data_IF_329564424425
#
_entry.id   IF_329564424425
#
_cell.length_a   1.000
_cell.length_b   1.000
_cell.length_c   1.000
_cell.angle_alpha   90.00
_cell.angle_beta   90.00
_cell.angle_gamma   90.00
#
_symmetry.space_group_name_H-M   'P 1'
#
loop_
_entity.id
_entity.type
_entity.pdbx_description
1 polymer ?
#
# COMPACT_ATOMS: atom_id res chain seq x y z
N UNK A 1 -3.09 8.54 -12.07
CA UNK A 1 -2.70 7.50 -12.49
C UNK A 1 -1.63 7.71 -13.69
N UNK A 2 -1.80 8.71 -14.13
CA UNK A 2 -0.93 9.72 -15.16
C UNK A 2 0.23 9.54 -14.95
N UNK A 3 0.92 10.00 -14.37
CA UNK A 3 2.13 10.24 -13.92
C UNK A 3 3.21 9.03 -14.27
N UNK A 4 2.67 8.25 -13.16
CA UNK A 4 3.39 7.01 -13.28
C UNK A 4 3.51 6.30 -15.25
N UNK A 5 1.87 6.23 -15.53
CA UNK A 5 2.25 5.77 -16.74
C UNK A 5 3.46 6.89 -17.96
N UNK A 6 2.88 7.94 -17.78
CA UNK A 6 4.09 8.66 -17.88
C UNK A 6 5.42 8.20 -17.86
N UNK A 7 5.83 7.94 -16.89
CA UNK A 7 7.01 7.48 -16.31
C UNK A 7 7.56 5.89 -17.53
N UNK A 8 6.39 5.55 -18.20
CA UNK A 8 6.63 3.75 -18.46
C UNK A 8 6.26 2.91 -17.70
N UNK A 9 5.40 3.26 -16.17
CA UNK A 9 5.42 1.96 -15.50
C UNK A 9 3.71 1.83 -14.90
N UNK A 10 3.56 0.84 -14.72
CA UNK A 10 1.92 -0.21 -14.54
C UNK A 10 1.63 1.15 -13.23
N UNK A 11 0.65 1.27 -13.49
CA UNK A 11 -0.06 2.08 -12.41
C UNK A 11 -0.69 1.44 -11.89
N UNK A 12 0.07 0.75 -10.63
CA UNK A 12 -0.18 -0.32 -9.75
C UNK A 12 0.12 -0.46 -8.70
N UNK A 13 -0.63 -1.37 -7.40
CA UNK A 13 0.63 -1.51 -5.95
C UNK A 13 1.59 -2.03 -6.26
N UNK A 14 1.86 -3.32 -6.80
CA UNK A 14 3.21 -3.90 -7.24
C UNK A 14 4.45 -2.85 -7.58
N UNK A 15 4.05 -1.64 -8.60
CA UNK A 15 5.13 -0.81 -8.63
C UNK A 15 5.39 -0.12 -7.69
N UNK A 16 4.52 0.87 -6.90
CA UNK A 16 4.66 1.20 -5.96
C UNK A 16 5.69 0.55 -4.62
N UNK A 17 4.69 -0.79 -4.83
CA UNK A 17 6.13 -1.29 -3.46
C UNK A 17 7.28 -1.65 -4.24
N UNK A 18 7.68 -1.84 -5.50
CA UNK A 18 8.86 -1.68 -6.00
C UNK A 18 10.08 -0.68 -5.62
N UNK A 19 9.43 0.42 -6.10
CA UNK A 19 9.50 1.87 -6.30
C UNK A 19 10.27 1.96 -4.57
N UNK A 20 9.88 1.80 -3.68
CA UNK A 20 9.98 2.15 -2.18
C UNK A 20 10.75 1.12 -1.45
N UNK A 21 10.98 0.08 -1.86
CA UNK A 21 11.78 -1.05 -1.37
C UNK A 21 12.68 -0.58 -0.49
N UNK A 22 13.24 0.38 -0.86
CA UNK A 22 14.56 0.17 -0.41
C UNK A 22 14.39 0.82 1.00
N UNK A 23 13.69 1.73 1.36
CA UNK A 23 13.04 2.65 2.12
C UNK A 23 12.13 2.52 3.20
N UNK A 24 10.83 1.36 2.48
CA UNK A 24 9.90 1.36 3.35
C UNK A 24 9.90 -0.02 3.88
N UNK A 25 9.58 -0.48 5.03
CA UNK A 25 9.65 -1.75 5.71
C UNK A 25 7.98 -2.29 5.82
N UNK A 26 6.78 -1.46 5.36
CA UNK A 26 5.26 -1.76 6.34
C UNK A 26 4.76 -1.24 4.87
N UNK A 27 3.29 -1.91 4.10
CA UNK A 27 2.72 -1.95 3.01
C UNK A 27 1.35 -1.62 2.88
N UNK A 28 0.62 -0.52 3.04
CA UNK A 28 -0.95 -0.37 3.14
C UNK A 28 -1.47 -0.65 2.24
N UNK A 29 -2.36 -1.49 1.79
CA UNK A 29 -2.93 -2.37 0.48
C UNK A 29 -4.18 -2.28 0.51
N UNK A 30 -4.79 -1.64 -0.27
CA UNK A 30 -6.83 -1.78 -0.35
C UNK A 30 -7.38 -2.83 -0.40
N UNK A 31 -8.26 -2.83 0.42
CA UNK A 31 -8.92 -4.62 0.39
C UNK A 31 -9.08 -5.10 -1.35
N UNK A 32 -9.40 -3.82 -2.24
CA UNK A 32 -9.79 -4.26 -3.62
C UNK A 32 -8.71 -5.20 -4.13
N UNK A 33 -7.07 -4.78 -3.84
CA UNK A 33 -6.06 -5.54 -4.19
C UNK A 33 -5.52 -6.05 -3.32
N UNK A 34 -6.38 -7.07 -2.13
CA UNK A 34 -6.17 -8.06 -1.31
C UNK A 34 -5.13 -9.26 -2.24
N UNK A 35 -5.61 -9.71 -3.49
CA UNK A 35 -5.09 -10.85 -4.19
C UNK A 35 -3.40 -10.26 -4.57
N UNK A 36 -3.01 -9.16 -4.25
CA UNK A 36 -1.64 -9.06 -4.31
C UNK A 36 -0.84 -9.00 -3.25
N UNK A 37 -1.57 -8.87 -2.02
CA UNK A 37 -0.50 -8.81 -0.96
C UNK A 37 0.69 -9.99 -0.95
N UNK A 38 0.54 -11.63 -1.02
CA UNK A 38 1.39 -12.10 -0.85
C UNK A 38 2.82 -11.72 -1.82
N UNK A 39 2.89 -11.40 -3.31
CA UNK A 39 3.31 -10.44 -3.83
C UNK A 39 4.49 -9.52 -3.18
N UNK A 40 3.41 -8.85 -2.38
CA UNK A 40 4.38 -7.55 -2.25
C UNK A 40 5.02 -7.68 -0.76
N UNK A 41 4.33 -8.87 0.04
CA UNK A 41 5.29 -9.49 1.37
C UNK A 41 6.43 -10.40 0.32
N UNK A 42 6.50 -10.57 -0.46
CA UNK A 42 7.78 -11.32 -1.07
C UNK A 42 8.40 -10.41 -1.37
N UNK A 43 7.91 -9.39 -1.08
CA UNK A 43 9.53 -7.96 -1.89
C UNK A 43 10.02 -7.83 -0.30
N UNK A 44 9.74 -8.02 0.84
CA UNK A 44 10.12 -8.11 1.66
C UNK A 44 9.48 -6.81 2.70
N UNK A 45 7.89 -6.89 2.63
CA UNK A 45 7.15 -5.83 3.52
C UNK A 45 6.28 -6.51 4.51
N UNK A 46 6.11 -6.03 5.47
CA UNK A 46 4.91 -6.05 6.24
C UNK A 46 3.79 -5.45 5.48
N UNK A 47 2.85 -6.53 4.94
CA UNK A 47 1.67 -6.08 4.53
C UNK A 47 0.62 -5.83 5.57
N UNK A 48 -0.09 -4.78 5.39
CA UNK A 48 -1.76 -4.95 5.99
C UNK A 48 -2.61 -3.88 4.59
N UNK A 49 -3.58 -5.25 4.46
CA UNK A 49 -4.91 -5.39 3.85
C UNK A 49 -5.96 -4.38 4.56
N UNK A 50 -6.85 -3.58 4.54
CA UNK A 50 -7.80 -2.82 4.87
C UNK A 50 -8.44 -1.61 3.57
N UNK A 51 -9.89 -1.19 3.98
CA UNK A 51 -10.35 -0.02 3.38
C UNK A 51 -9.26 1.71 3.22
N UNK A 52 -8.77 2.04 2.38
CA UNK A 52 -8.10 2.82 2.35
C UNK A 52 -8.64 4.58 1.70
N UNK A 53 -10.05 3.84 1.26
CA UNK A 53 -10.94 5.12 1.04
C UNK A 53 -11.15 6.32 2.05
N UNK A 54 -10.14 7.62 2.19
CA UNK A 54 -10.59 8.64 2.60
C UNK A 54 -11.42 9.25 3.08
N UNK A 55 -12.47 8.64 2.31
CA UNK A 55 -13.82 9.60 2.45
C UNK A 55 -14.31 10.53 3.64
N UNK A 56 -13.83 10.03 4.87
CA UNK A 56 -13.88 10.67 5.93
C UNK A 56 -12.79 11.64 6.01
N UNK A 57 -11.85 12.00 5.16
CA UNK A 57 -10.71 12.99 5.66
C UNK A 57 -9.89 11.72 6.15
N UNK A 58 -9.69 10.46 6.23
CA UNK A 58 -8.77 9.40 6.34
C UNK A 58 -9.07 9.03 8.10
N UNK A 59 -9.33 9.54 8.97
CA UNK A 59 -9.54 9.66 9.90
C UNK A 59 -9.72 7.80 10.68
N UNK A 60 -10.62 6.78 9.52
CA UNK A 60 -10.62 5.42 9.90
C UNK A 60 -9.36 4.71 9.16
N UNK A 61 -8.76 5.11 8.15
CA UNK A 61 -7.03 4.45 8.00
C UNK A 61 -6.57 4.91 8.83
N UNK A 62 -6.11 5.99 9.63
CA UNK A 62 -5.30 6.56 10.09
C UNK A 62 -5.32 5.78 11.93
N UNK A 63 -6.84 5.65 12.02
CA UNK A 63 -6.85 4.20 13.18
C UNK A 63 -6.74 3.64 12.88
N UNK A 64 -6.75 2.50 12.19
CA UNK A 64 -6.53 1.30 11.61
C UNK A 64 -5.28 0.97 11.46
N UNK A 65 -4.58 1.67 10.94
CA UNK A 65 -2.70 1.71 10.83
C UNK A 65 -2.33 1.96 12.28
N UNK A 66 -2.55 2.94 12.72
CA UNK A 66 -2.43 2.97 14.57
C UNK A 66 -2.94 1.69 15.09
N UNK A 67 -3.65 0.89 15.37
CA UNK A 67 -3.97 0.28 15.57
C UNK A 67 -3.31 -1.27 15.29
N UNK A 68 -2.70 -1.25 14.02
CA UNK A 68 -1.56 -2.02 13.77
C UNK A 68 -0.36 -2.44 13.94
N UNK A 69 -0.03 -1.04 14.14
CA UNK A 69 1.71 -0.75 14.10
C UNK A 69 2.21 -0.02 14.93
N UNK A 70 1.83 0.51 15.75
CA UNK A 70 1.78 1.92 17.21
C UNK A 70 1.82 0.87 17.88
N UNK A 71 2.68 0.62 18.37
CA UNK A 71 2.59 -0.12 19.86
C UNK A 71 4.05 1.03 21.30
#
# INVERSE_FOLDING_TARGET
MEMLRALGFDASPLEVARQYAPVAGTFVLDDRDAGMAGEIEAMGYRVFVCDTVMADGGAGLAKAISAAFVR
#
